data_IF_300663408257
#
_entry.id   IF_300663408257
#
_cell.length_a   1.000
_cell.length_b   1.000
_cell.length_c   1.000
_cell.angle_alpha   90.00
_cell.angle_beta   90.00
_cell.angle_gamma   90.00
#
_symmetry.space_group_name_H-M   'P 1'
#
loop_
_entity.id
_entity.type
_entity.pdbx_description
1 polymer ?
#
# COMPACT_ATOMS: atom_id res chain seq x y z
N UNK A 1 20.39 -5.58 -27.22
CA UNK A 1 21.22 -5.75 -26.21
C UNK A 1 22.57 -6.61 -26.36
N UNK A 2 23.87 -6.27 -25.75
CA UNK A 2 24.86 -7.13 -25.87
C UNK A 2 25.05 -8.34 -25.12
N UNK A 3 25.18 -9.69 -25.39
CA UNK A 3 25.46 -10.58 -24.84
C UNK A 3 26.49 -11.88 -25.44
N UNK A 4 26.90 -11.81 -24.53
CA UNK A 4 28.68 -12.79 -24.84
C UNK A 4 29.09 -11.67 -26.11
N UNK A 5 28.92 -10.65 -26.08
CA UNK A 5 30.30 -9.28 -26.87
C UNK A 5 29.02 -9.62 -28.46
N UNK A 6 28.02 -10.30 -28.45
CA UNK A 6 27.35 -10.43 -29.89
C UNK A 6 25.84 -9.45 -29.60
N UNK A 7 25.62 -8.80 -30.20
CA UNK A 7 24.22 -7.82 -30.44
C UNK A 7 22.95 -8.48 -30.55
N UNK A 8 22.30 -9.01 -30.13
CA UNK A 8 21.12 -9.85 -29.89
C UNK A 8 19.82 -8.24 -29.86
N UNK A 9 19.09 -8.36 -30.82
CA UNK A 9 17.32 -7.65 -30.99
C UNK A 9 16.75 -8.09 -29.94
N UNK A 10 15.54 -7.50 -29.15
CA UNK A 10 14.83 -7.79 -28.82
C UNK A 10 13.73 -7.44 -29.72
N UNK A 11 12.70 -8.50 -29.35
CA UNK A 11 11.43 -8.09 -30.52
C UNK A 11 10.25 -8.13 -29.44
N UNK A 12 8.96 -7.53 -29.62
CA UNK A 12 7.95 -7.96 -29.31
C UNK A 12 7.47 -8.33 -30.34
N UNK A 13 6.45 -9.38 -30.19
CA UNK A 13 5.58 -10.51 -31.19
C UNK A 13 4.42 -10.85 -30.85
N UNK A 14 3.28 -10.65 -31.50
CA UNK A 14 1.73 -10.81 -30.81
C UNK A 14 1.69 -12.94 -31.01
N UNK A 15 2.67 -13.34 -31.63
CA UNK A 15 2.61 -15.07 -31.15
C UNK A 15 3.95 -15.36 -31.94
N UNK A 16 4.16 -16.62 -31.90
CA UNK A 16 5.40 -17.19 -31.65
C UNK A 16 5.68 -17.98 -33.91
N UNK A 17 4.74 -17.27 -34.59
CA UNK A 17 4.64 -17.78 -35.91
C UNK A 17 5.36 -16.65 -36.58
N UNK A 18 5.55 -15.00 -35.72
CA UNK A 18 6.34 -14.23 -36.25
C UNK A 18 7.85 -13.96 -35.86
N UNK A 19 8.21 -14.67 -35.08
CA UNK A 19 9.52 -14.97 -34.39
C UNK A 19 10.44 -15.15 -35.10
N UNK A 20 11.46 -15.03 -34.92
CA UNK A 20 12.96 -14.94 -35.61
C UNK A 20 14.40 -15.41 -34.76
N UNK A 21 14.99 -16.53 -35.52
CA UNK A 21 15.82 -16.96 -34.67
C UNK A 21 17.07 -16.20 -34.19
N UNK A 22 17.23 -14.97 -34.60
CA UNK A 22 18.36 -14.44 -34.62
C UNK A 22 17.82 -13.48 -33.28
N UNK A 23 16.84 -13.67 -32.91
CA UNK A 23 16.35 -12.40 -31.76
C UNK A 23 15.58 -13.14 -30.35
N UNK A 24 15.35 -12.23 -29.77
CA UNK A 24 14.83 -13.19 -28.49
C UNK A 24 13.33 -12.15 -28.85
N UNK A 25 12.49 -13.11 -28.88
CA UNK A 25 10.89 -12.40 -29.10
C UNK A 25 10.81 -12.83 -28.04
N UNK A 26 9.67 -12.01 -27.34
CA UNK A 26 8.46 -11.75 -26.17
C UNK A 26 7.20 -11.37 -26.86
N UNK A 27 6.25 -12.28 -26.20
CA UNK A 27 4.70 -12.20 -26.22
C UNK A 27 4.42 -11.83 -24.95
N UNK A 28 4.00 -10.99 -24.77
CA UNK A 28 3.11 -10.05 -23.46
C UNK A 28 1.79 -10.58 -23.15
N UNK A 29 1.94 -11.55 -22.64
CA UNK A 29 0.04 -12.30 -22.40
C UNK A 29 -0.69 -11.55 -20.99
N UNK A 30 -1.71 -12.31 -20.53
CA UNK A 30 -2.51 -12.73 -19.67
C UNK A 30 -2.82 -14.60 -19.23
N UNK A 31 -2.56 -14.83 -18.14
CA UNK A 31 -2.80 -16.15 -18.26
C UNK A 31 -3.89 -16.15 -18.86
N UNK A 32 -5.27 -15.68 -18.47
CA UNK A 32 -6.60 -16.22 -18.88
C UNK A 32 -6.68 -15.91 -20.42
N UNK A 33 -5.45 -14.99 -20.79
CA UNK A 33 -6.04 -15.09 -22.76
C UNK A 33 -5.09 -16.09 -23.02
N UNK A 34 -3.89 -16.43 -22.48
CA UNK A 34 -2.94 -17.47 -23.14
C UNK A 34 -3.71 -18.87 -22.99
N UNK A 35 -4.41 -19.22 -21.73
CA UNK A 35 -5.49 -20.49 -21.63
C UNK A 35 -6.44 -20.27 -22.72
N UNK A 36 -7.00 -19.29 -22.59
CA UNK A 36 -8.24 -19.42 -23.80
C UNK A 36 -7.74 -19.48 -25.83
N UNK A 37 -6.16 -18.81 -25.74
CA UNK A 37 -5.95 -18.69 -26.73
C UNK A 37 -5.29 -20.11 -27.64
N UNK A 38 -4.66 -21.00 -26.61
CA UNK A 38 -4.20 -22.20 -26.51
C UNK A 38 -5.22 -23.77 -25.78
N UNK A 39 -6.35 -23.76 -25.85
CA UNK A 39 -7.31 -24.20 -25.51
C UNK A 39 -8.62 -24.23 -26.34
N UNK A 40 -8.90 -22.84 -26.91
CA UNK A 40 -9.82 -22.45 -27.91
C UNK A 40 -9.44 -23.04 -29.55
N UNK A 41 -9.75 -23.72 -30.12
CA UNK A 41 -8.86 -23.41 -31.80
C UNK A 41 -9.47 -22.50 -32.38
N UNK A 42 -9.03 -21.24 -32.83
CA UNK A 42 -9.02 -20.55 -33.41
C UNK A 42 -7.93 -20.07 -35.26
N UNK A 43 -8.51 -20.05 -35.81
CA UNK A 43 -7.59 -19.62 -37.15
C UNK A 43 -7.07 -18.66 -36.57
N UNK A 44 -5.02 -18.13 -36.74
CA UNK A 44 -4.05 -17.38 -36.42
C UNK A 44 -4.45 -17.02 -34.78
N UNK A 45 -4.36 -18.39 -34.09
CA UNK A 45 -3.94 -17.89 -32.84
C UNK A 45 -3.01 -19.08 -32.59
N UNK A 46 -2.58 -18.28 -30.95
CA UNK A 46 -1.19 -19.35 -30.55
C UNK A 46 -1.90 -20.57 -30.14
N UNK A 47 -0.60 -21.92 -30.79
CA UNK A 47 -0.73 -23.28 -29.87
C UNK A 47 -0.11 -23.69 -29.91
N UNK A 48 -0.42 -25.03 -29.05
CA UNK A 48 0.67 -26.17 -28.92
C UNK A 48 1.75 -26.19 -29.32
N UNK A 49 1.60 -26.42 -30.42
CA UNK A 49 2.51 -26.50 -32.04
C UNK A 49 3.47 -25.61 -32.06
N UNK A 50 3.30 -24.65 -31.78
CA UNK A 50 4.32 -23.35 -32.06
C UNK A 50 5.63 -23.45 -31.07
N UNK A 51 5.33 -24.33 -29.72
CA UNK A 51 6.15 -24.24 -29.32
C UNK A 51 7.17 -25.61 -29.08
N UNK A 52 7.49 -26.70 -30.12
CA UNK A 52 7.96 -27.80 -30.18
C UNK A 52 9.23 -27.47 -30.12
N UNK A 53 9.53 -26.98 -31.48
CA UNK A 53 11.04 -26.35 -31.73
C UNK A 53 11.68 -25.32 -31.10
N UNK A 54 10.92 -24.96 -30.61
CA UNK A 54 11.19 -23.52 -29.82
C UNK A 54 11.66 -24.02 -28.20
N UNK A 55 12.74 -22.89 -27.53
CA UNK A 55 13.00 -22.52 -25.99
C UNK A 55 12.22 -21.70 -25.55
N UNK A 56 11.58 -22.20 -24.36
CA UNK A 56 10.43 -20.77 -23.71
C UNK A 56 11.24 -20.51 -23.03
N UNK A 57 10.91 -19.52 -22.28
CA UNK A 57 11.06 -18.83 -20.96
C UNK A 57 9.64 -18.23 -20.38
N UNK A 58 9.66 -18.24 -19.47
CA UNK A 58 8.21 -17.91 -18.85
C UNK A 58 8.69 -17.13 -17.73
N UNK A 59 8.20 -15.36 -17.93
CA UNK A 59 8.04 -14.95 -16.54
C UNK A 59 6.88 -14.54 -16.15
N UNK A 60 6.60 -14.87 -15.07
CA UNK A 60 5.03 -14.68 -14.51
C UNK A 60 5.63 -13.97 -13.59
N UNK A 61 4.39 -12.63 -13.40
CA UNK A 61 4.83 -11.50 -12.73
C UNK A 61 3.10 -11.77 -11.75
N UNK A 62 3.10 -11.49 -10.28
CA UNK A 62 2.04 -11.74 -9.44
C UNK A 62 1.63 -13.41 -9.19
N UNK A 63 2.32 -14.51 -9.61
CA UNK A 63 2.28 -15.54 -9.52
C UNK A 63 1.44 -16.75 -8.37
N UNK A 64 1.45 -15.77 -7.40
CA UNK A 64 0.58 -15.91 -6.35
C UNK A 64 -0.75 -16.55 -6.95
N UNK A 65 -0.94 -15.95 -7.88
CA UNK A 65 -2.80 -15.82 -8.76
C UNK A 65 -2.42 -17.25 -9.15
N UNK A 66 -1.80 -17.90 -9.45
CA UNK A 66 -0.93 -18.97 -10.39
C UNK A 66 -1.60 -20.31 -9.17
N UNK A 67 -1.37 -19.54 -7.96
CA UNK A 67 -1.57 -20.74 -6.30
C UNK A 67 -2.87 -20.45 -5.84
N UNK A 68 -3.80 -19.25 -6.37
CA UNK A 68 -5.39 -19.35 -5.52
C UNK A 68 -6.09 -20.25 -5.67
N UNK A 69 -6.13 -21.09 -6.79
CA UNK A 69 -6.79 -22.16 -6.33
C UNK A 69 -6.88 -23.44 -5.15
N UNK A 70 -5.78 -23.27 -4.30
CA UNK A 70 -5.97 -24.33 -3.06
C UNK A 70 -7.21 -23.44 -2.28
N UNK A 71 -7.91 -22.49 -2.40
CA UNK A 71 -8.92 -21.76 -1.71
C UNK A 71 -10.18 -22.89 -2.27
N UNK A 72 -11.17 -22.93 -1.53
CA UNK A 72 -12.54 -23.54 -2.31
C UNK A 72 -13.47 -23.29 -3.44
N UNK A 73 -13.47 -21.66 -3.63
CA UNK A 73 -14.38 -20.98 -4.71
C UNK A 73 -13.28 -21.00 -6.04
N UNK A 74 -12.27 -21.31 -6.54
CA UNK A 74 -11.83 -20.68 -7.67
C UNK A 74 -11.10 -22.07 -7.81
N UNK A 75 -11.50 -22.84 -7.79
CA UNK A 75 -10.83 -24.39 -7.90
C UNK A 75 -10.71 -24.92 -9.68
N UNK A 76 -11.46 -24.78 -10.09
CA UNK A 76 -11.46 -25.17 -11.43
C UNK A 76 -11.20 -24.56 -12.61
N UNK A 77 -10.64 -22.72 -12.47
CA UNK A 77 -10.27 -21.57 -13.33
C UNK A 77 -8.95 -22.41 -13.19
N UNK A 78 -7.96 -22.40 -11.53
CA UNK A 78 -6.68 -22.18 -11.57
C UNK A 78 -6.50 -23.76 -11.89
N UNK A 79 -6.19 -24.59 -11.82
CA UNK A 79 -6.30 -25.98 -12.18
C UNK A 79 -6.13 -26.13 -13.95
N UNK A 80 -7.26 -25.55 -14.39
CA UNK A 80 -6.76 -25.15 -15.87
C UNK A 80 -5.76 -24.47 -16.62
N UNK A 81 -5.56 -23.01 -15.16
CA UNK A 81 -3.99 -22.50 -16.00
C UNK A 81 -2.77 -23.35 -15.54
N UNK A 82 -2.82 -23.64 -14.23
CA UNK A 82 -1.68 -24.99 -14.08
C UNK A 82 -1.17 -25.72 -15.08
N UNK A 83 -2.56 -26.85 -15.82
CA UNK A 83 -2.46 -27.69 -16.52
C UNK A 83 -1.72 -27.01 -18.01
N UNK A 84 -2.29 -25.73 -18.50
CA UNK A 84 -2.10 -24.99 -19.62
C UNK A 84 -0.25 -24.88 -19.57
N UNK A 85 0.36 -24.45 -18.58
CA UNK A 85 1.80 -23.73 -18.05
C UNK A 85 2.00 -25.10 -18.19
N UNK A 86 1.65 -26.33 -17.40
CA UNK A 86 2.70 -27.85 -17.87
C UNK A 86 2.36 -28.50 -19.02
N UNK A 87 1.42 -28.30 -19.92
CA UNK A 87 1.05 -28.31 -21.54
C UNK A 87 2.75 -27.97 -22.25
N UNK A 88 2.26 -26.51 -22.04
CA UNK A 88 3.12 -25.69 -22.37
C UNK A 88 5.08 -26.23 -22.50
N UNK A 89 5.11 -26.40 -20.70
CA UNK A 89 6.70 -27.21 -20.37
C UNK A 89 6.61 -28.36 -20.89
N UNK A 90 5.75 -29.23 -21.29
CA UNK A 90 5.59 -30.35 -22.18
C UNK A 90 6.27 -30.41 -23.42
N UNK A 91 5.43 -29.85 -24.45
CA UNK A 91 5.92 -29.40 -25.42
C UNK A 91 6.75 -28.66 -25.94
N UNK A 92 7.47 -27.95 -25.60
CA UNK A 92 8.69 -26.85 -25.77
C UNK A 92 9.92 -27.92 -25.70
N UNK A 93 11.04 -27.32 -26.70
CA UNK A 93 12.05 -27.84 -26.64
C UNK A 93 12.51 -28.08 -25.33
N UNK A 94 12.71 -26.61 -24.84
CA UNK A 94 13.53 -26.37 -23.61
C UNK A 94 12.26 -25.56 -22.96
N UNK A 95 12.55 -25.66 -21.48
CA UNK A 95 11.23 -24.52 -21.26
C UNK A 95 11.70 -24.40 -19.64
N UNK A 96 11.72 -23.41 -19.60
CA UNK A 96 12.14 -22.38 -17.65
C UNK A 96 10.76 -21.54 -17.39
N UNK A 97 10.37 -21.30 -15.87
CA UNK A 97 9.56 -20.77 -15.83
C UNK A 97 10.25 -19.92 -14.33
N UNK A 98 10.43 -18.84 -14.53
CA UNK A 98 11.08 -17.74 -13.01
C UNK A 98 9.20 -17.18 -12.65
N UNK A 99 8.56 -17.20 -11.16
CA UNK A 99 8.07 -16.80 -10.48
C UNK A 99 7.59 -15.71 -9.95
N UNK A 100 7.24 -14.56 -9.78
CA UNK A 100 7.75 -13.58 -9.24
C UNK A 100 6.41 -13.21 -8.25
N UNK A 101 6.81 -12.61 -7.11
CA UNK A 101 5.30 -12.39 -6.17
C UNK A 101 5.73 -11.85 -4.86
N UNK A 102 5.04 -10.50 -4.41
CA UNK A 102 5.41 -10.16 -3.43
C UNK A 102 4.59 -10.67 -2.01
N UNK A 103 3.90 -11.46 -2.51
CA UNK A 103 2.57 -12.21 -1.55
C UNK A 103 2.50 -13.65 -1.30
N UNK A 104 3.72 -14.27 -1.36
CA UNK A 104 3.57 -16.22 -1.00
C UNK A 104 3.13 -16.16 0.32
N UNK A 105 2.49 -17.11 0.54
CA UNK A 105 2.14 -17.91 2.08
C UNK A 105 2.87 -18.84 2.21
N UNK A 106 4.08 -19.49 2.72
CA UNK A 106 4.74 -20.12 2.91
C UNK A 106 4.31 -21.16 4.30
N UNK A 107 3.47 -20.11 5.23
CA UNK A 107 2.92 -21.00 6.11
C UNK A 107 1.61 -21.96 5.57
N UNK A 108 1.43 -22.06 4.47
CA UNK A 108 0.37 -22.80 3.76
C UNK A 108 1.60 -24.07 3.63
N UNK A 109 1.71 -25.29 3.86
CA UNK A 109 2.31 -26.54 4.11
C UNK A 109 2.23 -26.98 2.56
N UNK A 110 1.22 -27.13 1.72
CA UNK A 110 0.97 -26.89 0.58
C UNK A 110 1.81 -26.69 -0.73
N UNK A 111 2.04 -25.17 -0.54
CA UNK A 111 2.93 -24.24 -0.92
C UNK A 111 4.14 -24.02 -0.37
N UNK A 112 4.51 -24.26 0.27
CA UNK A 112 5.80 -24.89 1.24
C UNK A 112 6.39 -25.63 0.72
N UNK A 113 5.64 -27.30 0.45
CA UNK A 113 6.10 -28.12 -0.45
C UNK A 113 6.22 -27.81 -1.72
N UNK A 114 5.92 -27.33 -2.41
CA UNK A 114 5.60 -26.74 -3.55
C UNK A 114 6.94 -26.01 -4.12
N UNK A 115 7.42 -25.14 -2.88
CA UNK A 115 8.30 -24.10 -3.61
C UNK A 115 9.86 -24.66 -2.68
N UNK A 116 9.57 -25.48 -2.08
CA UNK A 116 11.06 -25.92 -1.19
C UNK A 116 12.40 -26.39 -1.83
N UNK A 117 12.69 -26.52 -3.30
CA UNK A 117 13.41 -27.14 -4.27
C UNK A 117 13.24 -25.60 -4.96
N UNK A 118 12.85 -24.88 -5.29
CA UNK A 118 12.54 -24.07 -6.46
C UNK A 118 12.80 -22.44 -5.77
N UNK A 119 12.78 -21.87 -4.74
CA UNK A 119 12.63 -20.76 -3.54
C UNK A 119 14.28 -20.42 -4.16
N UNK A 120 14.30 -19.26 -4.88
CA UNK A 120 15.75 -18.91 -5.60
C UNK A 120 15.89 -17.36 -4.78
N UNK A 121 15.00 -16.88 -4.16
CA UNK A 121 15.28 -15.39 -3.29
C UNK A 121 13.93 -15.23 -2.74
N UNK A 122 14.01 -14.94 -1.22
CA UNK A 122 13.27 -14.35 -0.50
C UNK A 122 13.70 -13.41 -0.17
N UNK A 123 12.96 -12.44 -0.20
CA UNK A 123 12.83 -10.68 0.62
C UNK A 123 11.94 -10.12 1.17
N UNK A 124 11.25 -10.19 2.35
CA UNK A 124 10.03 -10.36 2.18
C UNK A 124 10.28 -8.48 3.03
N UNK A 125 8.74 -8.61 3.36
CA UNK A 125 8.26 -6.96 3.52
C UNK A 125 9.55 -6.68 4.98
N UNK A 126 9.55 -7.60 5.79
CA UNK A 126 10.11 -7.47 7.41
C UNK A 126 11.72 -7.02 7.00
N UNK A 127 11.98 -7.55 6.20
CA UNK A 127 13.82 -7.51 5.36
C UNK A 127 13.97 -6.06 4.92
N UNK A 128 12.61 -6.01 4.07
CA UNK A 128 12.70 -4.55 3.77
C UNK A 128 12.61 -3.09 4.47
N UNK A 129 11.72 -3.48 5.26
CA UNK A 129 11.73 -2.57 6.35
C UNK A 129 12.70 -2.25 7.64
N UNK A 130 13.53 -3.63 7.53
CA UNK A 130 15.05 -3.53 8.34
C UNK A 130 15.72 -2.66 7.38
N UNK A 131 15.97 -2.89 6.47
CA UNK A 131 16.85 -2.45 5.85
C UNK A 131 16.42 -1.07 5.10
N UNK A 132 15.47 -0.49 6.17
CA UNK A 132 14.97 0.92 5.98
C UNK A 132 13.96 1.74 4.66
N UNK A 133 14.19 0.70 3.67
CA UNK A 133 13.70 0.91 2.25
C UNK A 133 11.87 1.12 2.22
N UNK A 134 11.60 1.28 3.66
CA UNK A 134 10.05 1.35 3.50
C UNK A 134 9.99 3.06 4.48
N UNK A 135 8.62 3.27 4.80
CA UNK A 135 8.45 4.67 5.82
C UNK A 135 7.83 4.13 6.58
N UNK A 136 8.19 4.27 7.68
CA UNK A 136 7.45 4.17 9.03
C UNK A 136 5.95 4.21 9.21
N UNK A 137 5.03 3.83 9.32
CA UNK A 137 3.61 2.98 9.45
C UNK A 137 3.03 4.11 10.85
N UNK A 138 2.56 5.14 10.76
CA UNK A 138 1.56 5.36 12.17
C UNK A 138 0.41 5.48 11.96
N UNK A 139 -0.28 5.31 13.32
CA UNK A 139 -1.84 5.33 13.29
C UNK A 139 -2.10 6.20 14.27
N UNK A 140 -3.32 7.29 13.03
CA UNK A 140 -3.83 8.39 14.24
C UNK A 140 -5.65 7.62 14.48
N UNK A 141 -5.74 7.74 15.46
CA UNK A 141 -7.12 7.48 16.21
C UNK A 141 -7.51 8.60 16.62
N UNK A 142 -8.94 8.88 15.57
CA UNK A 142 -9.48 10.29 16.11
C UNK A 142 -10.83 10.01 16.46
N UNK A 143 -10.54 10.44 17.82
CA UNK A 143 -11.82 10.47 18.34
C UNK A 143 -12.87 11.87 17.44
N UNK A 144 -14.19 11.43 16.84
CA UNK A 144 -14.27 12.69 15.96
C UNK A 144 -14.75 12.03 14.77
N UNK A 145 -16.00 12.61 14.35
CA UNK A 145 -16.42 12.30 12.92
C UNK A 145 -15.69 12.27 11.87
N UNK A 146 -16.17 12.38 10.30
CA UNK A 146 -15.10 11.47 9.00
C UNK A 146 -14.27 13.54 8.97
N UNK A 147 -14.91 14.56 9.27
CA UNK A 147 -14.61 15.36 9.16
C UNK A 147 -13.57 16.34 9.22
N UNK A 148 -13.26 15.74 10.78
CA UNK A 148 -12.28 16.11 11.81
C UNK A 148 -10.96 15.28 11.16
N UNK A 149 -11.34 13.73 10.98
CA UNK A 149 -10.17 13.07 10.06
C UNK A 149 -9.33 13.37 8.76
N UNK A 150 -10.17 14.18 8.05
CA UNK A 150 -9.96 14.70 6.44
C UNK A 150 -9.56 15.76 7.09
N UNK A 151 -9.56 16.81 7.96
CA UNK A 151 -8.76 18.41 8.60
C UNK A 151 -7.43 17.82 9.06
N UNK A 152 -7.26 16.97 9.94
CA UNK A 152 -5.90 16.78 9.92
C UNK A 152 -5.22 16.09 9.24
N UNK A 153 -5.59 15.29 8.31
CA UNK A 153 -4.62 14.68 7.15
C UNK A 153 -4.36 15.83 6.27
N UNK A 154 -4.95 17.01 6.29
CA UNK A 154 -4.72 18.07 5.68
C UNK A 154 -3.68 18.85 6.07
N UNK A 155 -3.70 18.90 7.35
CA UNK A 155 -3.22 19.86 7.87
C UNK A 155 -1.26 19.11 8.35
N UNK A 156 -1.68 17.81 8.17
CA UNK A 156 -0.23 16.62 8.77
C UNK A 156 0.57 17.20 7.17
N UNK A 157 -0.40 16.89 5.95
CA UNK A 157 0.40 17.22 4.81
C UNK A 157 0.82 18.52 4.17
N UNK A 158 0.07 19.61 5.03
CA UNK A 158 0.54 21.00 4.70
C UNK A 158 2.24 20.82 5.61
N UNK A 159 1.95 20.68 6.73
CA UNK A 159 3.34 20.56 7.70
C UNK A 159 4.25 20.47 6.97
N UNK A 160 4.06 18.52 6.27
CA UNK A 160 5.42 17.99 5.61
C UNK A 160 5.61 18.74 4.43
N UNK A 161 4.86 19.52 3.99
CA UNK A 161 5.72 19.74 2.49
C UNK A 161 6.04 21.12 2.47
N UNK A 162 5.76 21.74 3.88
CA UNK A 162 6.66 23.02 4.82
C UNK A 162 7.84 22.76 5.19
N UNK A 163 7.89 21.31 5.72
CA UNK A 163 9.35 20.79 6.59
C UNK A 163 10.46 20.16 4.62
N UNK A 164 9.37 19.68 3.77
CA UNK A 164 10.80 19.35 2.86
C UNK A 164 11.06 20.59 2.22
N UNK A 165 10.18 21.69 1.90
CA UNK A 165 10.30 23.23 0.89
C UNK A 165 12.00 23.76 2.08
N UNK A 166 11.27 23.44 3.42
CA UNK A 166 12.18 24.11 3.74
C UNK A 166 13.85 23.66 4.01
N UNK A 167 14.07 22.54 4.32
CA UNK A 167 14.88 21.39 3.45
C UNK A 167 15.51 21.70 1.89
N UNK A 168 14.78 21.56 1.09
CA UNK A 168 14.99 22.15 -0.33
C UNK A 168 14.48 20.91 -1.05
N UNK A 169 13.39 20.02 -0.48
CA UNK A 169 13.45 18.62 -1.07
C UNK A 169 12.14 19.30 -1.83
N UNK A 170 12.18 18.76 -2.95
CA UNK A 170 10.61 19.06 -3.77
C UNK A 170 9.54 17.89 -3.67
N UNK A 171 8.85 17.95 -2.61
CA UNK A 171 8.17 17.09 -2.73
C UNK A 171 6.50 17.72 -2.39
N UNK A 172 5.78 17.07 -3.23
CA UNK A 172 3.80 17.56 -3.01
C UNK A 172 3.51 15.78 -2.32
N UNK A 173 3.41 15.85 -1.31
CA UNK A 173 2.88 15.10 -0.28
C UNK A 173 1.19 14.74 -0.69
N UNK A 174 1.35 13.41 -1.29
CA UNK A 174 -0.57 13.03 -1.48
C UNK A 174 -1.18 12.51 -0.58
N UNK A 175 -2.32 13.21 0.08
CA UNK A 175 -3.65 12.50 0.39
C UNK A 175 -4.37 11.12 0.12
N UNK A 176 -4.62 10.21 0.09
CA UNK A 176 -5.94 9.32 -0.17
C UNK A 176 -7.01 9.50 1.06
N UNK A 177 -8.02 9.50 0.33
CA UNK A 177 -9.28 9.23 1.12
C UNK A 177 -9.98 7.89 0.87
N UNK A 178 -10.25 7.36 1.46
CA UNK A 178 -10.39 5.76 1.31
C UNK A 178 -12.00 5.46 1.66
N UNK A 179 -12.87 5.45 0.51
CA UNK A 179 -14.06 4.83 0.74
C UNK A 179 -14.76 3.28 0.78
N UNK A 180 -15.53 2.94 1.19
CA UNK A 180 -16.17 1.83 1.22
C UNK A 180 -16.55 1.64 0.03
N UNK A 181 -17.35 2.46 -0.88
CA UNK A 181 -18.25 1.91 -1.85
C UNK A 181 -18.07 3.22 -2.99
N UNK A 182 -18.22 3.12 -4.16
CA UNK A 182 -18.24 3.34 -5.53
C UNK A 182 -18.99 4.53 -5.27
N UNK A 183 -20.33 4.37 -4.92
CA UNK A 183 -21.18 5.75 -4.68
C UNK A 183 -20.70 6.71 -3.60
N UNK A 184 -20.23 6.10 -2.45
CA UNK A 184 -19.83 6.95 -1.16
C UNK A 184 -18.95 7.62 -1.45
N UNK A 185 -17.60 7.10 -2.54
CA UNK A 185 -16.86 8.23 -2.97
C UNK A 185 -17.09 9.32 -3.56
N UNK A 186 -18.05 10.02 -4.49
CA UNK A 186 -18.44 10.96 -4.80
C UNK A 186 -19.15 11.78 -3.76
N UNK A 187 -19.91 11.13 -2.93
CA UNK A 187 -20.25 11.89 -1.56
C UNK A 187 -19.28 12.11 -0.50
N UNK A 188 -18.07 11.68 -0.81
CA UNK A 188 -16.94 12.04 0.66
C UNK A 188 -16.19 12.88 0.12
N UNK A 189 -15.74 13.39 -1.34
CA UNK A 189 -15.68 14.49 -2.04
C UNK A 189 -16.22 15.64 -1.92
N UNK A 190 -17.84 15.67 -2.25
CA UNK A 190 -18.56 16.63 -2.38
C UNK A 190 -18.35 17.13 -0.82
N UNK A 191 -18.59 16.32 0.40
CA UNK A 191 -18.48 16.34 2.08
C UNK A 191 -17.24 16.71 2.37
N UNK A 192 -16.05 16.59 1.45
CA UNK A 192 -14.26 17.11 1.80
C UNK A 192 -14.72 18.82 1.15
N UNK A 193 -15.13 18.77 0.14
CA UNK A 193 -15.40 20.15 -0.54
C UNK A 193 -16.15 21.42 0.16
N UNK A 194 -16.92 20.60 0.55
CA UNK A 194 -18.24 21.67 1.82
C UNK A 194 -17.20 21.60 3.42
N UNK A 195 -16.25 20.61 4.08
CA UNK A 195 -15.43 21.07 4.88
C UNK A 195 -14.59 22.19 4.39
N UNK A 196 -14.09 21.88 3.20
CA UNK A 196 -12.84 23.31 2.95
C UNK A 196 -13.63 24.44 2.31
N UNK A 197 -14.78 24.29 2.09
CA UNK A 197 -15.21 25.37 1.32
C UNK A 197 -15.57 26.32 3.30
N UNK A 198 -16.13 25.64 4.05
CA UNK A 198 -16.35 26.58 5.43
C UNK A 198 -15.58 26.62 6.40
N UNK A 199 -14.67 25.94 6.14
CA UNK A 199 -13.15 25.89 6.61
C UNK A 199 -12.60 27.90 7.17
N UNK A 200 -12.56 27.73 8.66
CA UNK A 200 -12.26 29.00 9.04
C UNK A 200 -11.21 29.01 10.35
N UNK A 201 -10.63 29.96 10.28
CA UNK A 201 -9.51 30.18 12.01
C UNK A 201 -10.21 29.20 13.06
N UNK A 202 -11.82 29.49 13.26
CA UNK A 202 -12.72 28.38 14.78
C UNK A 202 -11.95 26.72 14.49
N UNK A 203 -12.10 26.50 13.61
CA UNK A 203 -12.04 25.08 13.26
C UNK A 203 -10.71 24.76 13.54
N UNK A 204 -9.68 25.13 12.77
CA UNK A 204 -8.42 24.92 12.82
C UNK A 204 -7.79 25.00 14.57
N UNK A 205 -8.99 26.15 15.24
CA UNK A 205 -8.28 26.53 16.86
C UNK A 205 -9.24 25.06 17.33
N UNK A 206 -10.20 24.71 17.28
CA UNK A 206 -10.88 23.53 17.63
C UNK A 206 -9.79 22.19 17.58
N UNK A 207 -9.20 22.32 16.28
CA UNK A 207 -7.56 20.90 16.39
C UNK A 207 -7.40 21.47 17.16
N UNK A 208 -6.43 22.54 17.25
CA UNK A 208 -5.21 22.91 18.51
C UNK A 208 -5.93 22.00 19.97
N UNK A 209 -6.71 22.80 20.13
CA UNK A 209 -7.78 21.89 21.29
C UNK A 209 -7.68 20.49 21.64
N UNK A 210 -8.44 19.61 20.68
CA UNK A 210 -8.27 18.43 20.54
C UNK A 210 -7.32 17.43 20.91
N UNK A 211 -6.32 18.54 20.55
CA UNK A 211 -4.42 17.71 20.30
C UNK A 211 -4.31 18.31 21.20
N UNK A 212 -4.16 19.38 22.30
CA UNK A 212 -3.69 19.76 23.81
C UNK A 212 -3.83 18.70 24.49
N UNK A 213 -5.05 18.15 24.56
CA UNK A 213 -6.24 17.29 26.12
C UNK A 213 -5.17 16.41 25.86
N UNK A 214 -4.56 15.24 24.65
CA UNK A 214 -3.87 14.17 23.90
C UNK A 214 -2.52 14.39 25.40
N UNK A 215 -2.04 13.54 25.99
CA UNK A 215 -1.00 13.43 26.82
C UNK A 215 0.57 13.27 26.08
N UNK A 216 0.32 12.81 24.90
CA UNK A 216 1.49 12.18 23.96
C UNK A 216 1.79 13.47 23.43
N UNK A 217 3.30 13.89 24.36
CA UNK A 217 4.14 14.66 23.75
C UNK A 217 4.94 14.49 22.16
N UNK A 218 4.57 13.73 21.56
CA UNK A 218 4.95 13.04 20.64
C UNK A 218 3.71 13.46 19.16
N UNK A 219 2.33 13.76 19.52
CA UNK A 219 1.28 13.66 18.34
C UNK A 219 2.50 14.65 17.45
N UNK A 220 2.29 14.46 15.93
CA UNK A 220 2.28 14.87 14.89
C UNK A 220 1.70 16.20 14.57
N UNK A 221 0.52 16.27 15.03
CA UNK A 221 -0.31 17.64 14.96
C UNK A 221 0.10 18.52 15.66
N UNK A 222 0.76 18.20 17.60
CA UNK A 222 1.14 19.42 17.97
C UNK A 222 2.73 19.67 17.19
N UNK A 223 3.43 18.82 16.58
CA UNK A 223 4.36 19.27 15.97
C UNK A 223 4.32 20.01 15.05
N UNK A 224 3.15 20.06 13.97
CA UNK A 224 2.74 20.57 13.16
C UNK A 224 2.35 22.15 13.68
N UNK A 225 1.42 22.23 14.16
CA UNK A 225 0.61 23.53 14.75
C UNK A 225 2.29 24.49 15.51
N UNK A 226 3.41 23.86 16.41
CA UNK A 226 4.40 24.38 17.10
C UNK A 226 5.27 25.28 16.07
N UNK A 227 5.73 24.21 14.59
CA UNK A 227 6.01 24.59 13.44
C UNK A 227 5.16 26.27 12.91
N UNK A 228 4.07 26.00 12.47
CA UNK A 228 3.55 26.58 12.45
C UNK A 228 3.60 28.39 13.17
N UNK A 229 3.22 28.45 14.21
CA UNK A 229 3.55 29.27 15.04
C UNK A 229 4.86 29.56 15.19
N UNK A 230 5.67 28.80 14.93
CA UNK A 230 7.47 29.09 14.90
C UNK A 230 8.06 30.42 13.81
N UNK A 231 7.05 29.73 12.36
CA UNK A 231 7.56 30.46 11.51
C UNK A 231 6.55 31.51 11.44
N UNK A 232 5.52 31.77 11.80
CA UNK A 232 4.46 32.62 12.07
C UNK A 232 3.60 32.79 11.01
N UNK A 233 2.90 31.54 10.96
CA UNK A 233 1.57 31.05 10.10
C UNK A 233 0.42 31.29 11.09
N UNK A 234 -0.24 32.03 10.67
CA UNK A 234 -2.11 32.32 11.49
C UNK A 234 -2.48 31.53 10.95
N UNK A 235 -3.50 31.20 12.14
CA UNK A 235 -4.28 30.17 12.06
C UNK A 235 -5.45 30.70 10.63
N UNK A 236 -5.66 31.80 10.17
CA UNK A 236 -6.05 32.60 8.64
C UNK A 236 -5.21 32.36 7.46
N UNK A 237 -3.80 32.20 8.16
CA UNK A 237 -2.75 31.81 6.57
C UNK A 237 -3.28 30.53 6.36
N UNK A 238 -3.17 29.37 7.41
CA UNK A 238 -3.12 27.94 7.60
C UNK A 238 -4.18 27.89 6.77
N UNK A 239 -5.64 28.46 7.12
CA UNK A 239 -6.85 28.35 6.32
C UNK A 239 -6.55 28.40 4.58
N UNK A 240 -6.21 29.80 3.93
CA UNK A 240 -5.96 29.82 2.73
C UNK A 240 -5.17 29.28 2.04
N UNK A 241 -3.93 28.73 2.47
CA UNK A 241 -3.59 28.20 2.25
C UNK A 241 -4.06 26.14 1.67
N UNK A 242 -4.57 25.66 2.71
CA UNK A 242 -5.49 24.66 2.84
C UNK A 242 -6.46 25.07 1.55
N UNK A 243 -7.37 25.77 1.79
CA UNK A 243 -8.15 26.10 0.55
C UNK A 243 -7.23 26.32 -0.50
N UNK A 244 -6.19 26.41 -0.86
CA UNK A 244 -5.82 26.87 -2.04
C UNK A 244 -5.18 25.11 -2.63
N UNK A 245 -4.45 24.83 -1.48
CA UNK A 245 -3.87 23.24 -2.11
C UNK A 245 -4.77 22.26 -2.09
N UNK A 246 -6.08 22.00 -1.44
CA UNK A 246 -7.05 21.31 -1.41
C UNK A 246 -8.18 21.55 -2.27
N UNK A 247 -7.72 22.16 -3.36
CA UNK A 247 -8.89 23.20 -4.12
C UNK A 247 -9.27 22.26 -5.24
N UNK A 248 -10.79 22.23 -5.78
CA UNK A 248 -11.45 20.82 -6.48
C UNK A 248 -10.05 20.60 -7.13
N UNK A 249 -9.79 21.61 -8.61
CA UNK A 249 -8.97 20.71 -9.47
C UNK A 249 -7.42 20.54 -8.93
N UNK A 250 -7.61 20.09 -7.84
CA UNK A 250 -6.01 19.32 -6.97
C UNK A 250 -7.23 18.13 -6.88
N UNK A 251 -8.24 17.96 -7.00
CA UNK A 251 -8.51 16.29 -6.28
C UNK A 251 -8.76 15.58 -7.77
N UNK A 252 -8.84 14.47 -7.34
CA UNK A 252 -9.33 13.34 -7.99
C UNK A 252 -10.23 12.29 -7.51
N UNK A 253 -11.12 12.03 -8.30
CA UNK A 253 -11.96 10.83 -8.16
C UNK A 253 -11.36 10.02 -9.13
N UNK A 254 -11.01 8.44 -8.27
CA UNK A 254 -10.67 7.52 -8.57
C UNK A 254 -11.77 6.64 -8.31
N UNK A 255 -12.93 6.16 -9.34
CA UNK A 255 -13.59 4.72 -9.27
C UNK A 255 -13.62 4.16 -10.33
N UNK A 256 -14.37 2.96 -9.89
CA UNK A 256 -14.29 1.74 -11.39
C UNK A 256 -15.42 2.58 -12.10
N UNK A 257 -15.98 3.56 -12.32
CA UNK A 257 -17.12 3.87 -13.42
C UNK A 257 -16.21 5.29 -13.95
N UNK A 258 -15.48 6.00 -13.38
CA UNK A 258 -14.72 7.33 -14.56
C UNK A 258 -12.94 6.70 -15.26
N UNK A 259 -13.10 5.43 -15.46
CA UNK A 259 -11.77 5.05 -16.78
C UNK A 259 -11.93 6.02 -17.70
N UNK A 260 -11.64 7.49 -17.38
CA UNK A 260 -11.57 7.84 -18.70
C UNK A 260 -9.96 8.03 -18.63
N UNK A 261 -9.07 8.77 -20.48
CA UNK A 261 -8.15 8.71 -20.25
C UNK A 261 -7.27 9.30 -19.43
N UNK A 262 -7.77 10.34 -19.13
CA UNK A 262 -7.39 11.58 -18.23
C UNK A 262 -7.34 11.34 -17.28
N UNK A 263 -8.16 10.54 -16.22
CA UNK A 263 -8.06 10.40 -14.80
C UNK A 263 -6.92 9.50 -14.45
N UNK A 264 -7.16 8.30 -15.65
CA UNK A 264 -5.64 7.77 -16.09
C UNK A 264 -4.31 7.83 -15.80
N UNK A 265 -4.44 8.79 -16.58
CA UNK A 265 -3.17 10.10 -16.94
C UNK A 265 -2.95 10.29 -15.82
N UNK A 266 -3.83 11.26 -15.44
CA UNK A 266 -3.49 12.09 -13.72
C UNK A 266 -2.95 11.11 -12.47
N UNK A 267 -3.33 9.83 -13.17
CA UNK A 267 -3.15 8.46 -11.44
C UNK A 267 -1.82 8.06 -11.56
N UNK A 268 -1.28 7.66 -13.26
CA UNK A 268 -0.19 7.33 -13.31
C UNK A 268 1.24 8.64 -13.52
N UNK A 269 0.89 9.70 -12.88
CA UNK A 269 1.69 10.73 -13.35
C UNK A 269 2.10 11.12 -11.91
N UNK A 270 1.01 10.99 -10.91
CA UNK A 270 1.08 11.73 -9.69
C UNK A 270 2.60 11.79 -9.00
N UNK A 271 3.40 11.50 -9.57
CA UNK A 271 4.65 11.84 -9.29
C UNK A 271 5.39 13.02 -9.68
N UNK A 272 4.84 13.15 -10.44
CA UNK A 272 5.64 14.55 -11.70
C UNK A 272 5.06 15.58 -11.63
N UNK A 273 6.17 16.83 -11.52
CA UNK A 273 5.91 17.92 -10.97
C UNK A 273 4.89 18.53 -11.72
N UNK A 274 4.83 18.31 -12.87
CA UNK A 274 3.59 19.22 -13.72
C UNK A 274 2.20 18.69 -13.21
N UNK A 275 2.24 17.65 -12.79
CA UNK A 275 0.84 16.73 -12.24
C UNK A 275 0.43 17.55 -10.63
N UNK A 276 -0.57 18.65 -10.24
CA UNK A 276 -0.67 18.85 -8.79
C UNK A 276 -2.27 18.83 -8.70
N UNK A 277 -2.19 17.34 -8.69
CA UNK A 277 -3.23 16.70 -7.17
C UNK A 277 -2.30 16.46 -6.72
N UNK A 278 -3.51 16.79 -5.21
CA UNK A 278 -2.60 16.61 -4.09
C UNK A 278 -3.58 15.69 -2.90
N UNK A 279 -5.19 15.45 -3.91
CA UNK A 279 -5.99 14.27 -3.04
C UNK A 279 -6.35 13.16 -3.68
N UNK A 280 -6.53 12.14 -3.36
CA UNK A 280 -7.59 11.67 -4.25
C UNK A 280 -8.49 10.65 -3.52
N UNK A 281 -9.73 10.44 -4.16
CA UNK A 281 -10.43 9.85 -3.45
C UNK A 281 -11.00 8.78 -4.30
N UNK A 282 -10.48 7.34 -3.01
CA UNK A 282 -10.83 6.20 -4.10
C UNK A 282 -11.66 5.05 -3.34
N UNK A 283 -11.69 3.91 -3.73
CA UNK A 283 -12.10 2.58 -3.42
C UNK A 283 -10.96 1.26 -3.74
N UNK A 284 -11.96 0.43 -4.06
CA UNK A 284 -10.56 -0.57 -3.79
C UNK A 284 -9.61 -0.60 -5.04
N UNK A 285 -9.94 0.03 -5.95
CA UNK A 285 -9.22 0.23 -7.27
C UNK A 285 -7.72 0.61 -7.52
N UNK A 286 -7.47 0.54 -6.35
CA UNK A 286 -5.59 1.10 -6.27
C UNK A 286 -4.94 -0.38 -5.52
N UNK A 287 -5.26 -1.16 -5.74
CA UNK A 287 -5.17 -2.42 -4.73
C UNK A 287 -3.74 -3.48 -5.96
N UNK A 288 -4.15 -3.28 -6.85
CA UNK A 288 -2.77 -3.90 -7.96
C UNK A 288 -2.37 -2.94 -8.82
N UNK A 289 -1.23 -3.04 -9.31
CA UNK A 289 -0.59 -1.82 -10.10
C UNK A 289 -0.34 -0.83 -10.26
N UNK A 290 -0.49 -0.29 -9.03
CA UNK A 290 -0.32 1.09 -8.75
C UNK A 290 0.70 1.11 -7.98
N UNK A 291 1.46 2.80 -8.19
CA UNK A 291 2.68 2.40 -7.38
C UNK A 291 3.28 4.13 -7.04
N UNK A 292 2.70 4.86 -5.89
CA UNK A 292 3.68 6.18 -5.99
C UNK A 292 3.66 6.26 -4.44
N UNK A 293 5.17 6.79 -4.49
CA UNK A 293 6.37 6.80 -3.70
C UNK A 293 5.68 7.82 -2.81
N UNK A 294 5.00 8.97 -3.19
CA UNK A 294 4.49 10.47 -2.19
C UNK A 294 3.28 10.49 -1.98
N UNK A 295 2.94 9.02 -1.74
CA UNK A 295 1.22 8.82 -0.52
C UNK A 295 1.87 8.90 0.74
N UNK A 296 1.66 9.72 1.48
CA UNK A 296 2.06 9.81 2.86
C UNK A 296 1.19 9.92 3.65
N UNK A 297 -0.59 10.14 3.57
CA UNK A 297 -1.55 10.01 4.09
C UNK A 297 -2.83 8.88 4.11
N UNK A 298 -3.33 8.40 4.39
CA UNK A 298 -4.34 7.21 4.09
C UNK A 298 -5.32 7.49 5.07
N UNK A 299 -6.23 8.05 4.85
CA UNK A 299 -7.83 8.57 5.45
C UNK A 299 -8.93 7.61 5.03
N UNK A 300 -9.11 6.65 6.04
CA UNK A 300 -10.39 5.98 5.85
C UNK A 300 -11.75 6.17 6.73
N UNK A 301 -12.64 6.75 5.67
CA UNK A 301 -13.72 7.63 5.54
C UNK A 301 -14.90 6.48 6.03
N UNK A 302 -14.46 5.20 6.38
CA UNK A 302 -15.74 4.38 6.95
C UNK A 302 -15.46 3.74 7.81
N UNK A 303 -16.12 3.08 8.96
CA UNK A 303 -16.00 2.39 10.27
C UNK A 303 -16.51 0.92 10.58
N UNK A 304 -17.00 0.36 9.08
CA UNK A 304 -17.72 -0.97 9.03
C UNK A 304 -16.49 -2.19 9.11
N UNK A 305 -16.13 -3.09 9.47
CA UNK A 305 -15.54 -4.00 9.76
C UNK A 305 -16.44 -5.28 9.16
N UNK A 306 -15.09 -5.81 8.87
CA UNK A 306 -15.89 -7.52 7.99
C UNK A 306 -14.87 -8.75 8.92
N UNK A 307 -14.11 -8.54 9.37
CA UNK A 307 -13.31 -9.73 10.39
C UNK A 307 -13.81 -10.69 11.11
N UNK A 308 -13.93 -11.52 11.39
CA UNK A 308 -14.41 -12.59 12.25
C UNK A 308 -13.19 -13.40 12.98
N UNK A 309 -13.87 -13.72 14.57
CA UNK A 309 -13.55 -14.05 15.41
C UNK A 309 -13.68 -15.58 15.25
N UNK A 310 -12.56 -16.64 15.14
CA UNK A 310 -13.29 -18.37 15.39
C UNK A 310 -12.38 -18.61 16.47
N UNK A 311 -12.85 -19.66 16.97
CA UNK A 311 -11.92 -20.71 17.95
C UNK A 311 -10.79 -21.20 17.94
N UNK A 312 -10.36 -20.81 16.62
CA UNK A 312 -8.26 -21.09 16.82
C UNK A 312 -7.71 -19.52 16.56
N UNK A 313 -8.65 -18.28 16.17
CA UNK A 313 -8.22 -16.94 16.96
C UNK A 313 -8.85 -15.83 15.54
N UNK A 314 -8.35 -14.89 15.36
CA UNK A 314 -8.78 -14.01 14.23
C UNK A 314 -8.45 -14.40 12.91
N UNK A 315 -9.42 -14.15 12.10
CA UNK A 315 -9.29 -14.45 10.74
C UNK A 315 -9.57 -12.89 10.39
N UNK A 316 -9.04 -12.15 9.71
CA UNK A 316 -8.71 -11.07 8.64
C UNK A 316 -10.07 -10.98 7.62
N UNK A 317 -10.81 -10.31 7.70
CA UNK A 317 -11.64 -9.56 6.77
C UNK A 317 -10.93 -9.69 5.13
N UNK A 318 -11.94 -9.40 4.20
CA UNK A 318 -11.28 -8.67 2.62
C UNK A 318 -11.07 -7.02 3.39
N UNK A 319 -11.88 -6.54 3.48
CA UNK A 319 -11.48 -5.22 3.64
C UNK A 319 -10.07 -5.12 4.50
N UNK A 320 -9.76 -6.05 5.70
CA UNK A 320 -8.33 -5.51 6.26
C UNK A 320 -7.57 -6.08 5.47
N UNK A 321 -7.36 -7.14 4.24
CA UNK A 321 -6.35 -7.75 3.54
C UNK A 321 -5.96 -6.50 2.83
N UNK A 322 -6.98 -6.07 2.50
CA UNK A 322 -7.07 -5.08 0.98
C UNK A 322 -6.55 -3.67 1.51
N UNK A 323 -6.48 -3.52 2.97
CA UNK A 323 -5.94 -2.02 3.76
C UNK A 323 -4.41 -2.32 3.95
N UNK A 324 -4.23 -3.50 3.95
CA UNK A 324 -2.60 -4.50 4.31
C UNK A 324 -2.02 -4.21 3.15
N UNK A 325 -2.32 -4.31 1.87
CA UNK A 325 -2.21 -4.42 0.90
C UNK A 325 -2.02 -2.75 0.42
N UNK A 326 -2.99 -2.04 0.49
CA UNK A 326 -2.72 -0.55 0.16
C UNK A 326 -1.68 0.25 1.72
N UNK A 327 -1.47 -0.06 2.77
CA UNK A 327 -0.69 0.47 3.79
C UNK A 327 0.82 0.02 3.51
N UNK A 328 0.96 -1.49 2.73
CA UNK A 328 2.24 -2.09 1.95
C UNK A 328 2.84 -0.97 0.84
N UNK A 329 2.08 -0.82 -0.17
CA UNK A 329 1.94 0.28 -0.89
C UNK A 329 2.41 1.83 -1.09
N UNK A 330 1.68 2.48 -0.16
CA UNK A 330 1.66 3.83 0.78
C UNK A 330 3.22 3.80 1.84
N UNK A 331 3.77 2.33 2.43
CA UNK A 331 4.79 2.31 2.73
C UNK A 331 5.57 2.18 2.06
N UNK A 332 6.12 2.35 0.76
CA UNK A 332 7.55 2.43 -0.41
C UNK A 332 7.80 3.62 0.07
N UNK A 333 9.43 3.94 0.41
CA UNK A 333 10.25 4.87 0.81
C UNK A 333 10.12 6.16 -0.46
N UNK A 334 10.02 7.50 0.31
CA UNK A 334 9.97 8.28 -1.07
C UNK A 334 11.46 8.93 -0.73
N UNK A 335 12.27 8.57 -1.82
CA UNK A 335 13.47 9.11 -2.37
C UNK A 335 14.08 10.43 -2.09
N UNK A 336 15.25 10.87 -0.92
CA UNK A 336 15.42 12.11 -1.17
C UNK A 336 16.68 11.97 -0.64
N UNK A 337 17.71 13.39 -1.03
CA UNK A 337 18.87 13.70 0.11
C UNK A 337 18.62 14.32 0.53
N UNK A 338 20.19 14.39 1.71
CA UNK A 338 20.34 15.43 2.53
C UNK A 338 21.59 16.21 2.11
N UNK A 339 22.16 16.95 1.82
CA UNK A 339 23.63 17.27 1.39
C UNK A 339 24.06 16.80 0.20
N UNK A 340 24.95 15.99 0.10
CA UNK A 340 26.15 15.67 -1.24
C UNK A 340 26.03 13.82 -0.97
N UNK A 341 25.35 12.94 0.14
CA UNK A 341 24.89 12.10 0.52
C UNK A 341 24.34 11.38 -0.60
N UNK A 342 24.43 10.77 -1.70
CA UNK A 342 23.49 9.76 -2.37
C UNK A 342 23.54 8.60 -2.33
N UNK A 343 24.18 8.31 -1.18
CA UNK A 343 24.16 6.37 -0.90
C UNK A 343 22.60 6.33 0.22
N UNK A 344 22.27 7.55 0.70
CA UNK A 344 21.78 7.04 1.14
C UNK A 344 20.27 7.46 0.75
N UNK A 345 19.91 7.98 -0.11
CA UNK A 345 18.86 8.70 -0.92
C UNK A 345 17.47 7.77 -0.95
N UNK A 346 17.83 6.51 -0.97
CA UNK A 346 16.90 5.50 -1.17
C UNK A 346 16.10 4.77 0.70
N UNK A 347 16.96 4.99 1.44
CA UNK A 347 16.98 4.87 2.72
C UNK A 347 16.03 5.41 3.79
N UNK A 348 15.56 5.37 4.94
CA UNK A 348 15.02 5.81 6.28
C UNK A 348 16.37 6.58 6.85
N UNK A 349 16.76 7.79 7.60
CA UNK A 349 18.00 8.41 7.95
C UNK A 349 17.84 8.62 9.60
N UNK A 350 16.22 8.88 9.66
CA UNK A 350 16.14 9.18 11.16
C UNK A 350 15.53 8.50 11.77
N UNK A 351 15.28 7.14 12.14
CA UNK A 351 15.29 6.33 12.78
C UNK A 351 15.58 6.19 14.55
N UNK A 352 16.85 6.74 14.36
CA UNK A 352 17.39 6.92 15.15
C UNK A 352 17.04 8.68 16.18
N UNK A 353 16.78 9.43 15.71
CA UNK A 353 16.33 10.49 15.88
C UNK A 353 14.69 11.32 15.87
N UNK A 354 14.31 10.82 16.50
CA UNK A 354 12.77 10.80 16.70
C UNK A 354 12.41 12.27 16.56
N UNK A 355 13.04 13.34 16.80
CA UNK A 355 13.13 14.81 17.29
C UNK A 355 13.84 15.20 15.64
N UNK A 356 13.96 15.21 15.11
CA UNK A 356 14.18 15.34 13.56
C UNK A 356 12.91 15.99 12.98
N UNK A 357 12.89 17.35 12.60
CA UNK A 357 11.80 17.30 11.88
C UNK A 357 12.13 16.68 10.42
N UNK A 358 12.51 16.39 9.17
CA UNK A 358 12.77 15.29 8.40
C UNK A 358 11.85 13.94 8.61
N UNK A 359 11.95 13.72 9.27
CA UNK A 359 11.48 12.18 9.73
C UNK A 359 9.87 12.25 9.80
N UNK A 360 9.06 13.26 9.35
CA UNK A 360 7.99 13.53 9.28
C UNK A 360 7.85 13.07 7.20
N UNK A 361 8.85 13.11 6.64
CA UNK A 361 8.91 12.55 5.51
C UNK A 361 9.16 11.25 5.25
N UNK A 362 9.54 10.63 6.33
CA UNK A 362 9.96 9.01 6.24
C UNK A 362 8.68 8.09 6.65
N UNK A 363 7.63 8.72 7.42
CA UNK A 363 6.37 8.57 8.00
C UNK A 363 5.04 8.25 6.90
N UNK A 364 4.47 7.27 6.88
CA UNK A 364 3.06 6.76 6.58
C UNK A 364 2.40 7.14 7.56
N UNK A 365 1.16 7.94 6.94
CA UNK A 365 -0.01 8.19 8.11
C UNK A 365 -0.84 7.11 8.24
N UNK A 366 -1.75 6.61 8.83
CA UNK A 366 -3.30 5.83 8.64
C UNK A 366 -4.53 6.53 9.07
N UNK A 367 -4.99 7.31 9.06
CA UNK A 367 -6.06 8.14 9.86
C UNK A 367 -7.28 7.23 9.62
N UNK A 368 -8.02 6.63 11.03
CA UNK A 368 -8.72 5.80 11.15
C UNK A 368 -9.72 6.40 12.13
N UNK A 369 -10.71 6.10 12.75
CA UNK A 369 -11.67 6.17 13.80
C UNK A 369 -11.27 5.26 14.86
N UNK A 370 -11.08 5.81 15.98
CA UNK A 370 -10.80 5.06 17.37
C UNK A 370 -11.58 4.18 17.55
N UNK A 371 -11.53 3.12 16.89
CA UNK A 371 -12.07 1.49 17.00
C UNK A 371 -10.84 0.63 17.32
N UNK A 372 -10.88 0.12 18.61
CA UNK A 372 -9.76 -0.51 19.14
C UNK A 372 -9.29 -1.92 18.85
N UNK A 373 -10.38 -2.37 18.28
CA UNK A 373 -10.64 -3.41 18.17
C UNK A 373 -10.19 -4.03 16.81
N UNK A 374 -10.95 -3.15 15.78
CA UNK A 374 -10.13 -2.94 14.47
C UNK A 374 -8.73 -2.71 14.17
N UNK A 375 -8.43 -1.61 15.01
CA UNK A 375 -7.25 -1.50 14.96
C UNK A 375 -5.74 -2.20 15.74
N UNK A 376 -6.58 -3.19 16.42
CA UNK A 376 -5.53 -4.62 17.41
C UNK A 376 -5.48 -5.53 15.87
N UNK A 377 -6.62 -5.74 15.28
CA UNK A 377 -6.95 -6.69 14.43
C UNK A 377 -5.79 -6.16 12.99
N UNK A 378 -5.97 -4.70 12.51
CA UNK A 378 -5.19 -4.43 11.53
C UNK A 378 -3.70 -5.01 12.15
N UNK A 379 -3.36 -4.00 13.05
CA UNK A 379 -1.45 -3.85 13.40
C UNK A 379 -1.39 -4.85 13.72
N UNK A 380 -2.02 -6.21 13.99
CA UNK A 380 -1.62 -7.91 13.46
C UNK A 380 -1.42 -8.22 12.29
N UNK A 381 -2.51 -7.92 11.59
CA UNK A 381 -2.35 -8.44 10.05
C UNK A 381 -0.74 -8.04 9.50
N UNK A 382 -0.93 -6.06 10.15
CA UNK A 382 0.75 -5.67 9.42
C UNK A 382 1.87 -6.42 10.01
N UNK A 383 2.08 -6.65 11.19
CA UNK A 383 3.23 -7.21 12.12
C UNK A 383 3.29 -8.59 11.46
N UNK A 384 1.99 -9.28 11.63
CA UNK A 384 2.79 -10.82 10.73
C UNK A 384 3.27 -11.22 8.85
N UNK A 385 2.46 -9.67 8.54
CA UNK A 385 3.41 -9.07 7.06
C UNK A 385 4.58 -8.78 6.88
N UNK A 386 5.33 -8.37 8.58
CA UNK A 386 6.70 -7.49 8.30
C UNK A 386 6.58 -5.91 8.00
N UNK A 387 5.18 -5.67 7.47
CA UNK A 387 5.24 -4.40 7.52
C UNK A 387 5.34 -2.88 8.52
N UNK A 388 5.24 -3.56 9.78
CA UNK A 388 4.92 -2.69 10.96
C UNK A 388 5.37 -3.52 12.11
N UNK A 389 6.22 -2.95 12.87
CA UNK A 389 6.47 -3.48 14.27
C UNK A 389 6.18 -2.23 15.74
N UNK A 390 5.86 -2.69 16.49
CA UNK A 390 5.72 -1.95 17.89
C UNK A 390 7.17 -2.37 18.43
N UNK A 391 8.26 -0.93 18.06
CA UNK A 391 9.23 -1.33 18.79
C UNK A 391 9.03 -0.60 20.23
N UNK A 392 7.95 -0.43 20.75
CA UNK A 392 7.28 -0.02 22.24
C UNK A 392 6.80 -1.05 22.76
N UNK A 393 6.73 -2.39 22.40
CA UNK A 393 6.38 -3.26 23.68
C UNK A 393 7.17 -3.27 24.67
N UNK A 394 6.79 -2.53 25.78
CA UNK A 394 7.12 -2.59 26.89
C UNK A 394 6.65 -4.28 27.59
N UNK A 395 7.37 -4.93 27.61
CA UNK A 395 7.07 -6.39 28.11
C UNK A 395 6.53 -5.73 29.63
N UNK A 396 5.61 -5.40 29.99
CA UNK A 396 4.63 -5.18 31.45
C UNK A 396 4.55 -6.80 31.60
N UNK A 397 4.94 -6.88 32.72
CA UNK A 397 4.53 -8.36 33.71
C UNK A 397 3.43 -7.79 34.56
N UNK A 398 2.02 -7.79 34.10
CA UNK A 398 0.75 -7.86 34.45
C UNK A 398 0.66 -8.69 36.03
N UNK A 399 1.05 -8.28 37.06
CA UNK A 399 1.27 -8.90 38.41
C UNK A 399 -0.06 -9.01 38.98
N UNK A 400 -0.77 -9.85 39.09
CA UNK A 400 -1.60 -9.74 40.08
C UNK A 400 -2.10 -9.00 41.35
N UNK A 401 -3.09 -7.60 41.23
CA UNK A 401 -3.24 -7.00 42.68
C UNK A 401 -3.21 -7.79 43.71
N UNK A 402 -2.41 -7.14 44.88
CA UNK A 402 -2.49 -7.71 46.28
C UNK A 402 -3.40 -7.75 46.73
N UNK A 403 -4.90 -7.11 46.50
CA UNK A 403 -6.25 -6.78 46.97
C UNK A 403 -7.08 -8.03 46.26
N UNK A 404 -6.92 -8.22 45.06
CA UNK A 404 -7.51 -9.39 44.62
C UNK A 404 -7.29 -10.94 44.56
N UNK A 405 -5.46 -10.92 45.19
CA UNK A 405 -5.15 -12.06 45.81
C UNK A 405 -5.34 -12.53 47.12
N UNK A 406 -6.50 -11.91 47.70
CA UNK A 406 -6.66 -11.78 49.32
C UNK A 406 -8.22 -12.58 49.26
N UNK A 407 -8.86 -12.15 47.99
CA UNK A 407 -10.34 -12.56 47.64
C UNK A 407 -10.42 -13.93 47.80
N UNK A 408 -11.69 -14.02 48.43
CA UNK A 408 -12.50 -15.70 48.22
C UNK A 408 -12.10 -16.35 46.33
N UNK A 409 -12.31 -15.26 45.84
CA UNK A 409 -12.29 -15.59 44.37
C UNK A 409 -11.17 -16.50 43.77
N UNK A 410 -9.80 -15.83 44.56
CA UNK A 410 -8.52 -15.58 44.41
C UNK A 410 -8.08 -17.07 44.61
N UNK A 411 -8.44 -17.32 46.69
CA UNK A 411 -7.76 -18.54 47.52
C UNK A 411 -8.92 -19.79 46.83
N UNK A 412 -9.80 -19.39 46.67
CA UNK A 412 -10.90 -20.86 46.93
C UNK A 412 -10.97 -21.34 45.26
N UNK A 413 -10.77 -20.50 44.41
CA UNK A 413 -11.02 -21.04 43.05
C UNK A 413 -12.64 -20.98 42.31
N UNK A 414 -13.20 -20.16 43.29
CA UNK A 414 -14.89 -20.12 43.06
C UNK A 414 -15.05 -18.74 41.97
N UNK A 415 -15.71 -18.64 41.17
CA UNK A 415 -15.91 -17.89 40.43
C UNK A 415 -18.04 -17.43 40.90
#
# INVERSE_FOLDING_TARGET
>A
IVMDGQNVTVREVTDFSDSRDDSINIVFTTIQKLHQDLNTPRENRLSYEQFKDISVVMLADEAHHLNAGLSNSEKDDNTSWTSTIEMIQKTAKKSSIFEFTATIDLTNPTLAQKYEKSLLFKYDLKEFRLDKYSKDVLFHLVDGDVDHRMLQAIIISQYRKKIALKNGINLKPLVMFKSQKIAESQENLDAFLGVLNNLSSVNIQEQRNLVSEVDEKSSILKKAFSYFETVGISDTDLVAELQEDFRKERLLLVDGKNKNKDSLHLLNTLEQPSNEIRAIFAVDMLNEGWDVLNLFDIVRLYDTRDGKTMKNGFVPGKTTNTEKQLIGRGARYFPFVIGDNLEEKYIRKFDDNENNELRVIEQLHYHSANNPRYISELKQVLRESGIFDDQNLEERELKLKESFKKTRTYTDGVA
#
